data_IF_575512116924
#
_entry.id   IF_575512116924
#
_cell.length_a   1.000
_cell.length_b   1.000
_cell.length_c   1.000
_cell.angle_alpha   90.00
_cell.angle_beta   90.00
_cell.angle_gamma   90.00
#
_symmetry.space_group_name_H-M   'P 1'
#
loop_
_entity.id
_entity.type
_entity.pdbx_description
1 polymer ?
#
# COMPACT_ATOMS: atom_id res chain seq x y z
N UNK A 1 35.49 -23.96 -8.03
CA UNK A 1 35.23 -23.58 -7.06
C UNK A 1 35.40 -21.59 -6.64
N UNK A 2 34.32 -21.17 -7.16
CA UNK A 2 34.78 -19.57 -6.97
C UNK A 2 33.65 -19.04 -5.76
N UNK A 3 34.06 -18.82 -4.79
CA UNK A 3 33.50 -18.17 -3.51
C UNK A 3 33.01 -17.40 -3.70
N UNK A 4 31.13 -17.14 -3.19
CA UNK A 4 30.56 -15.93 -3.68
C UNK A 4 30.83 -15.11 -2.42
N UNK A 5 31.65 -13.86 -3.03
CA UNK A 5 31.73 -12.79 -1.58
C UNK A 5 30.21 -12.30 -1.23
N UNK A 6 30.07 -12.09 -0.13
CA UNK A 6 28.37 -12.02 1.07
C UNK A 6 29.53 -10.61 1.07
N UNK A 7 28.25 -9.67 0.16
CA UNK A 7 28.60 -7.76 0.71
C UNK A 7 27.61 -7.80 1.62
N UNK A 8 28.10 -7.19 2.86
CA UNK A 8 27.53 -6.93 4.25
C UNK A 8 26.83 -5.34 4.17
N UNK A 9 26.42 -4.40 3.29
CA UNK A 9 25.55 -3.33 2.77
C UNK A 9 24.37 -3.59 2.75
N UNK A 10 23.78 -4.27 2.56
CA UNK A 10 22.42 -4.50 2.60
C UNK A 10 21.86 -4.39 4.07
N UNK A 11 21.65 -2.90 4.90
CA UNK A 11 21.12 -2.45 5.70
C UNK A 11 19.65 -2.89 5.80
N UNK A 12 19.00 -3.95 6.39
CA UNK A 12 17.50 -4.37 6.51
C UNK A 12 16.72 -3.45 7.41
N UNK A 13 16.49 -2.93 6.61
CA UNK A 13 15.21 -1.88 7.85
C UNK A 13 14.28 -2.81 8.45
N UNK A 14 14.22 -2.22 9.12
CA UNK A 14 13.73 -2.98 10.62
C UNK A 14 12.20 -3.24 9.71
N UNK A 15 11.53 -4.48 9.86
CA UNK A 15 9.83 -4.88 9.31
C UNK A 15 8.97 -4.15 10.70
N UNK A 16 9.65 -3.05 11.49
CA UNK A 16 8.40 -2.47 11.87
C UNK A 16 8.13 -0.82 11.48
N UNK A 17 8.54 -0.88 10.80
CA UNK A 17 7.89 0.07 9.54
C UNK A 17 6.58 -0.16 9.00
N UNK A 18 6.12 -1.06 8.47
CA UNK A 18 5.07 -1.68 7.83
C UNK A 18 3.79 -1.69 8.28
N UNK A 19 3.34 -1.82 9.03
CA UNK A 19 2.04 -1.48 9.49
C UNK A 19 1.47 -0.33 10.37
N UNK A 20 0.61 0.59 10.55
CA UNK A 20 -0.04 1.14 11.29
C UNK A 20 -1.04 1.71 10.07
N UNK A 21 -1.76 0.82 9.52
CA UNK A 21 -3.11 0.67 8.92
C UNK A 21 -3.80 1.21 10.02
N UNK A 22 -4.77 2.62 10.01
CA UNK A 22 -5.75 2.75 11.07
C UNK A 22 -6.47 1.71 11.19
N UNK A 23 -7.10 1.13 12.34
CA UNK A 23 -7.70 -0.08 12.50
C UNK A 23 -8.82 0.28 11.76
N UNK A 24 -9.76 -0.10 10.81
CA UNK A 24 -10.65 -0.19 10.29
C UNK A 24 -12.06 0.03 11.48
N UNK A 25 -12.35 1.14 11.44
CA UNK A 25 -13.43 1.09 12.94
C UNK A 25 -14.80 0.23 12.38
N UNK A 26 -14.78 -0.74 12.99
CA UNK A 26 -16.44 -1.80 13.04
C UNK A 26 -17.38 -0.13 13.18
N UNK A 27 -17.97 -0.87 12.52
CA UNK A 27 -19.62 -0.09 12.34
C UNK A 27 -20.29 -0.11 13.82
N UNK A 28 -20.90 0.57 14.40
CA UNK A 28 -21.66 0.60 15.31
C UNK A 28 -22.83 -0.02 15.05
N UNK A 29 -23.08 -1.71 15.93
CA UNK A 29 -23.65 -2.37 15.41
C UNK A 29 -23.48 -3.77 14.37
N UNK A 30 -22.41 -3.72 14.30
CA UNK A 30 -21.93 -5.03 13.79
C UNK A 30 -22.06 -6.35 14.97
N UNK A 31 -21.88 -7.07 14.15
CA UNK A 31 -21.72 -8.67 15.56
C UNK A 31 -20.40 -8.81 16.12
N UNK A 32 -20.21 -8.67 17.26
CA UNK A 32 -18.61 -8.65 17.36
C UNK A 32 -17.82 -9.82 17.39
N UNK A 33 -18.35 -11.53 17.27
CA UNK A 33 -17.59 -12.07 16.97
C UNK A 33 -17.18 -12.06 15.42
N UNK A 34 -17.75 -11.72 14.52
CA UNK A 34 -17.23 -11.42 13.12
C UNK A 34 -15.98 -10.27 13.35
N UNK A 35 -16.62 -9.18 14.10
CA UNK A 35 -15.28 -7.77 14.16
C UNK A 35 -14.21 -8.87 14.48
N UNK A 36 -14.37 -9.74 15.30
CA UNK A 36 -13.15 -9.99 16.40
C UNK A 36 -12.32 -11.01 15.35
N UNK A 37 -13.10 -11.55 14.58
CA UNK A 37 -12.30 -12.93 13.65
C UNK A 37 -11.66 -12.15 12.38
N UNK A 38 -12.09 -11.26 11.79
CA UNK A 38 -11.43 -10.23 11.21
C UNK A 38 -10.31 -9.81 11.71
N UNK A 39 -10.34 -9.22 13.01
CA UNK A 39 -9.42 -7.99 13.33
C UNK A 39 -7.99 -9.60 13.79
N UNK A 40 -8.43 -10.77 14.30
CA UNK A 40 -7.42 -12.05 14.10
C UNK A 40 -6.60 -12.29 13.09
N UNK A 41 -7.46 -11.59 12.06
CA UNK A 41 -6.74 -11.95 10.71
C UNK A 41 -5.46 -10.74 10.64
N UNK A 42 -6.30 -9.88 10.54
CA UNK A 42 -5.34 -8.20 10.58
C UNK A 42 -3.62 -8.17 11.48
N UNK A 43 -4.04 -9.72 12.62
CA UNK A 43 -2.81 -9.50 13.35
C UNK A 43 -1.59 -10.15 13.01
N UNK A 44 -2.22 -11.12 11.71
CA UNK A 44 -1.14 -11.83 10.34
C UNK A 44 -0.30 -10.91 9.81
N UNK A 45 -0.70 -9.43 9.30
CA UNK A 45 -0.13 -8.84 8.85
C UNK A 45 1.27 -8.56 9.09
N UNK A 46 1.48 -8.33 10.13
CA UNK A 46 2.44 -7.85 11.04
C UNK A 46 3.83 -9.35 10.98
N UNK A 47 2.97 -10.59 11.10
CA UNK A 47 3.84 -11.43 12.00
C UNK A 47 3.59 -12.60 10.64
N UNK A 48 4.35 -13.81 10.34
CA UNK A 48 3.94 -14.67 9.71
C UNK A 48 3.31 -15.81 10.60
N UNK A 49 3.95 -16.06 11.51
CA UNK A 49 3.14 -16.63 12.44
C UNK A 49 2.71 -16.38 14.07
N UNK A 50 1.95 -16.76 14.42
CA UNK A 50 1.60 -16.36 15.83
C UNK A 50 1.00 -17.42 16.71
N UNK A 51 1.02 -17.16 18.11
CA UNK A 51 0.55 -17.90 18.70
C UNK A 51 -0.55 -17.85 19.41
N UNK A 52 -2.34 -18.49 20.14
CA UNK A 52 -3.20 -17.86 20.52
C UNK A 52 -2.61 -17.25 21.30
N UNK A 53 -1.58 -17.39 22.57
CA UNK A 53 -1.27 -16.17 23.44
C UNK A 53 -0.99 -14.83 22.68
N UNK A 54 -0.27 -14.56 21.71
CA UNK A 54 -0.20 -13.14 21.26
C UNK A 54 -1.10 -12.47 20.48
N UNK A 55 -2.41 -13.78 19.96
CA UNK A 55 -3.39 -12.88 19.26
C UNK A 55 -4.15 -12.68 20.67
N UNK A 56 -4.33 -13.52 21.58
CA UNK A 56 -5.30 -12.78 22.56
C UNK A 56 -4.72 -11.42 23.44
N UNK A 57 -3.25 -11.33 23.53
CA UNK A 57 -2.73 -9.97 23.96
C UNK A 57 -2.59 -9.11 23.45
N UNK A 58 -2.84 -9.09 21.96
CA UNK A 58 -3.10 -8.05 20.93
C UNK A 58 -3.84 -7.53 20.79
N UNK A 59 -5.46 -7.91 21.04
CA UNK A 59 -6.41 -7.82 20.70
C UNK A 59 -7.09 -8.03 21.86
N UNK A 60 -6.43 -7.68 23.45
CA UNK A 60 -7.03 -7.68 24.56
C UNK A 60 -8.56 -8.77 24.81
N UNK A 61 -8.17 -10.04 24.57
CA UNK A 61 -9.43 -10.70 24.51
C UNK A 61 -8.98 -11.57 25.14
N UNK A 62 -9.71 -12.74 25.55
CA UNK A 62 -9.51 -13.75 26.65
C UNK A 62 -8.80 -15.19 25.88
N UNK A 63 -7.79 -15.97 26.41
CA UNK A 63 -7.18 -16.97 25.52
C UNK A 63 -8.03 -17.97 24.89
N UNK A 64 -9.05 -18.41 25.24
CA UNK A 64 -10.17 -19.05 25.19
C UNK A 64 -10.98 -18.72 23.87
N UNK A 65 -11.26 -17.08 23.83
CA UNK A 65 -12.32 -16.74 23.07
C UNK A 65 -10.84 -16.70 21.69
N UNK A 66 -9.87 -16.30 21.71
CA UNK A 66 -8.76 -16.01 20.85
C UNK A 66 -9.00 -17.18 20.04
N UNK A 67 -8.60 -18.28 21.00
CA UNK A 67 -8.27 -20.03 20.52
C UNK A 67 -9.58 -20.22 19.82
N UNK A 68 -11.05 -20.49 20.69
CA UNK A 68 -12.21 -20.35 19.58
C UNK A 68 -12.51 -19.89 18.27
N UNK A 69 -12.08 -18.50 17.96
CA UNK A 69 -12.01 -17.94 17.11
C UNK A 69 -10.91 -18.54 15.76
N UNK A 70 -9.30 -18.79 16.39
CA UNK A 70 -8.53 -19.50 15.51
C UNK A 70 -8.58 -20.78 14.61
N UNK A 71 -9.20 -21.10 15.68
CA UNK A 71 -10.07 -22.92 15.29
C UNK A 71 -11.55 -22.64 14.37
N UNK A 72 -11.85 -21.20 14.31
CA UNK A 72 -13.30 -21.70 13.57
C UNK A 72 -12.53 -20.94 12.32
N UNK A 73 -11.38 -20.37 12.38
CA UNK A 73 -11.20 -19.71 11.23
C UNK A 73 -10.04 -20.74 10.42
N UNK A 74 -9.12 -21.93 11.02
CA UNK A 74 -8.86 -22.84 10.82
C UNK A 74 -9.55 -23.81 9.99
N UNK A 75 -10.58 -24.22 10.84
CA UNK A 75 -11.86 -24.97 10.08
C UNK A 75 -12.58 -24.49 8.58
N UNK A 76 -12.65 -23.23 8.55
CA UNK A 76 -12.38 -22.52 7.41
C UNK A 76 -11.79 -22.51 5.84
N UNK A 77 -10.06 -22.33 6.71
CA UNK A 77 -9.20 -22.82 5.76
C UNK A 77 -8.44 -21.31 5.99
N UNK A 78 -9.33 -20.37 6.76
CA UNK A 78 -8.78 -18.63 6.58
C UNK A 78 -7.05 -18.69 7.72
N UNK A 79 -6.92 -19.85 8.16
CA UNK A 79 -5.51 -19.88 8.98
C UNK A 79 -5.57 -21.43 9.04
N UNK A 80 -3.88 -21.68 9.05
CA UNK A 80 -3.58 -23.37 9.42
C UNK A 80 -2.75 -23.14 10.30
N UNK A 81 -3.06 -24.34 11.25
CA UNK A 81 -2.13 -24.61 12.69
C UNK A 81 -1.08 -25.17 12.11
N UNK A 82 0.36 -24.90 12.44
CA UNK A 82 1.47 -25.81 12.14
C UNK A 82 1.65 -26.61 13.38
N UNK A 83 2.63 -27.42 13.28
CA UNK A 83 3.41 -28.58 14.22
C UNK A 83 3.60 -28.14 15.48
N UNK A 84 4.16 -27.08 15.70
CA UNK A 84 4.18 -26.29 17.18
C UNK A 84 3.59 -25.78 17.72
N UNK A 85 1.71 -25.72 17.36
CA UNK A 85 0.49 -25.29 17.33
C UNK A 85 0.40 -23.68 17.03
N UNK A 86 1.38 -22.93 16.21
CA UNK A 86 0.97 -21.66 16.28
C UNK A 86 0.35 -21.68 14.78
N UNK A 87 -0.23 -20.37 14.20
CA UNK A 87 -1.09 -20.34 13.17
C UNK A 87 -0.19 -19.50 12.46
N UNK A 88 -0.64 -19.24 11.12
CA UNK A 88 -0.40 -18.72 9.64
C UNK A 88 -1.48 -18.79 9.01
N UNK A 89 -1.74 -17.44 8.12
CA UNK A 89 -2.48 -16.97 7.02
C UNK A 89 -2.77 -18.18 6.49
N UNK A 90 -4.07 -18.68 5.95
CA UNK A 90 -4.44 -19.74 5.35
C UNK A 90 -4.55 -19.71 3.80
N UNK A 91 -4.39 -20.92 2.69
CA UNK A 91 -4.47 -21.05 1.38
C UNK A 91 -5.75 -20.03 1.09
N UNK A 92 -7.01 -20.61 1.47
CA UNK A 92 -8.09 -19.70 1.33
C UNK A 92 -8.38 -17.93 1.01
N UNK A 93 -7.39 -17.34 2.02
CA UNK A 93 -7.26 -16.08 1.75
C UNK A 93 -6.67 -15.36 0.15
N UNK A 94 -5.68 -16.21 0.07
CA UNK A 94 -5.02 -16.46 -0.94
C UNK A 94 -5.91 -16.52 -2.24
N UNK A 95 -6.67 -17.19 -2.36
CA UNK A 95 -7.76 -17.76 -3.16
C UNK A 95 -8.91 -16.42 -3.55
N UNK A 96 -9.52 -16.25 -2.32
CA UNK A 96 -10.51 -14.92 -2.19
C UNK A 96 -9.71 -13.90 -2.88
N UNK A 97 -8.43 -13.40 -2.31
CA UNK A 97 -7.47 -12.32 -2.72
C UNK A 97 -7.51 -12.35 -4.14
N UNK A 98 -6.41 -13.36 -4.87
CA UNK A 98 -6.69 -13.64 -6.21
C UNK A 98 -8.27 -13.56 -7.03
N UNK A 99 -9.53 -13.45 -6.34
CA UNK A 99 -10.37 -13.24 -7.58
C UNK A 99 -10.61 -12.35 -7.14
N UNK A 100 -10.29 -10.96 -6.06
CA UNK A 100 -10.66 -9.47 -6.01
C UNK A 100 -9.46 -9.08 -6.76
N UNK A 101 -8.19 -9.64 -7.05
CA UNK A 101 -7.39 -9.01 -7.71
C UNK A 101 -7.70 -9.13 -9.62
N UNK A 102 -8.23 -10.27 -9.65
CA UNK A 102 -8.56 -10.92 -10.90
C UNK A 102 -9.62 -9.47 -11.71
N UNK A 103 -10.80 -9.29 -10.77
CA UNK A 103 -11.82 -8.37 -11.18
C UNK A 103 -11.80 -7.05 -10.88
N UNK A 104 -10.05 -6.64 -10.72
CA UNK A 104 -9.73 -5.24 -10.38
C UNK A 104 -9.89 -4.76 -11.75
N UNK A 105 -11.03 -4.03 -12.47
CA UNK A 105 -10.47 -3.52 -13.94
C UNK A 105 -9.56 -2.35 -14.25
N UNK A 106 -9.11 -2.11 -13.47
CA UNK A 106 -8.11 -0.63 -13.35
C UNK A 106 -6.78 -1.35 -13.29
N UNK A 107 -6.76 -2.30 -12.55
CA UNK A 107 -5.44 -3.14 -12.93
C UNK A 107 -5.27 -4.07 -14.25
N UNK A 108 -6.45 -4.50 -14.81
CA UNK A 108 -6.43 -4.67 -15.92
C UNK A 108 -5.89 -4.15 -17.51
N UNK A 109 -6.41 -2.78 -16.92
CA UNK A 109 -6.24 -1.97 -18.45
C UNK A 109 -4.42 -1.23 -17.95
N UNK A 110 -4.35 -0.87 -16.90
CA UNK A 110 -2.91 -0.14 -15.93
C UNK A 110 -1.77 -1.62 -16.65
N UNK A 111 -1.90 -2.68 -16.48
CA UNK A 111 -0.48 -3.61 -16.24
C UNK A 111 0.70 -3.59 -17.49
N UNK A 112 0.00 -3.73 -18.80
CA UNK A 112 0.54 -3.52 -19.88
C UNK A 112 0.85 -1.74 -20.13
N UNK A 113 0.31 -0.64 -20.06
CA UNK A 113 0.81 0.25 -19.62
C UNK A 113 2.02 0.66 -18.34
N UNK A 114 1.98 -0.04 -17.34
CA UNK A 114 2.91 0.29 -16.12
C UNK A 114 3.93 -0.51 -16.73
N UNK A 115 4.11 -1.63 -17.49
CA UNK A 115 5.30 -2.42 -17.47
C UNK A 115 5.91 -1.37 -18.53
N UNK A 116 5.28 -0.73 -20.00
CA UNK A 116 6.01 0.13 -20.86
C UNK A 116 6.51 1.07 -19.83
N UNK A 117 6.18 1.78 -19.26
CA UNK A 117 6.96 2.57 -18.49
C UNK A 117 7.85 2.61 -17.40
N UNK A 118 8.17 1.15 -16.73
CA UNK A 118 8.68 0.35 -15.92
C UNK A 118 10.41 0.18 -17.06
N UNK A 119 9.84 -0.61 -18.18
CA UNK A 119 10.54 -0.62 -19.15
C UNK A 119 11.72 0.53 -19.80
N UNK A 120 11.03 1.66 -20.10
CA UNK A 120 11.16 3.30 -20.31
C UNK A 120 12.17 3.46 -19.34
N UNK A 121 11.89 3.67 -17.86
CA UNK A 121 12.19 4.28 -17.05
C UNK A 121 13.20 3.27 -15.87
N UNK A 122 13.40 2.52 -16.18
CA UNK A 122 14.10 1.61 -14.79
C UNK A 122 13.83 1.71 -13.52
N UNK A 123 12.45 2.08 -13.33
CA UNK A 123 12.17 2.48 -11.62
C UNK A 123 11.35 1.25 -11.84
N UNK A 124 10.85 1.54 -10.43
CA UNK A 124 9.84 0.59 -10.04
C UNK A 124 8.74 1.28 -10.38
N UNK A 125 7.64 0.73 -10.63
CA UNK A 125 6.22 1.08 -10.96
C UNK A 125 5.25 0.61 -10.05
N UNK A 126 4.20 1.57 -9.60
CA UNK A 126 2.98 1.20 -8.72
C UNK A 126 1.65 1.81 -9.30
N UNK A 127 0.48 1.07 -9.12
CA UNK A 127 -0.66 1.29 -9.13
C UNK A 127 -1.28 1.16 -7.83
N UNK A 128 -1.93 2.54 -7.66
CA UNK A 128 -2.31 3.02 -6.16
C UNK A 128 -4.07 3.13 -6.24
N UNK A 129 -4.72 2.83 -5.38
CA UNK A 129 -6.38 3.03 -5.42
C UNK A 129 -6.60 3.59 -4.20
N UNK A 130 -7.63 4.50 -4.08
CA UNK A 130 -7.93 4.98 -2.63
C UNK A 130 -8.69 3.54 -2.12
N UNK A 131 -8.43 3.92 -0.68
CA UNK A 131 -9.81 3.08 -0.03
C UNK A 131 -9.24 3.97 1.10
N UNK A 132 -10.80 4.98 1.67
CA UNK A 132 -10.94 5.55 2.83
C UNK A 132 -10.00 6.67 3.19
N UNK A 133 -9.10 6.57 3.78
CA UNK A 133 -8.21 7.52 3.91
C UNK A 133 -6.47 7.20 3.82
N UNK A 134 -6.53 6.02 3.16
CA UNK A 134 -5.45 5.31 2.33
C UNK A 134 -5.04 4.83 1.14
N UNK A 135 -3.89 4.68 0.76
CA UNK A 135 -4.36 4.07 -0.62
C UNK A 135 -3.73 2.36 -0.44
N UNK A 136 -4.53 1.79 -1.27
CA UNK A 136 -3.56 0.44 -1.17
C UNK A 136 -3.01 0.23 -3.13
N UNK A 137 -1.75 -0.35 -2.92
CA UNK A 137 -1.35 -0.68 -4.21
C UNK A 137 -1.49 -2.02 -4.73
N UNK A 138 -2.45 -2.16 -5.47
CA UNK A 138 -2.84 -3.39 -6.03
C UNK A 138 -1.95 -3.91 -7.13
N UNK A 139 -1.04 -3.23 -8.10
CA UNK A 139 0.17 -3.52 -8.67
C UNK A 139 1.09 -3.30 -8.82
N UNK A 140 2.02 -3.31 -8.91
CA UNK A 140 3.46 -3.43 -8.90
C UNK A 140 4.83 -3.82 -9.64
N UNK A 141 5.40 -2.93 -10.47
CA UNK A 141 6.48 -3.56 -11.34
C UNK A 141 8.01 -2.97 -10.84
N UNK A 142 8.77 -4.32 -9.94
CA UNK A 142 9.68 -4.06 -9.63
C UNK A 142 10.76 -3.42 -10.66
N UNK A 143 11.70 -3.01 -10.67
CA UNK A 143 12.66 -2.56 -11.44
C UNK A 143 13.61 -3.71 -11.20
N UNK A 144 14.57 -3.59 -12.59
CA UNK A 144 15.19 -5.30 -12.89
C UNK A 144 16.79 -5.29 -12.05
N UNK A 145 17.62 -3.80 -11.98
CA UNK A 145 18.34 -2.96 -11.22
C UNK A 145 18.38 -2.21 -10.59
N UNK A 146 17.38 -2.18 -9.96
CA UNK A 146 16.94 -1.47 -8.77
C UNK A 146 17.38 -2.01 -7.41
N UNK A 147 17.76 -1.02 -6.33
CA UNK A 147 17.55 -1.23 -4.74
C UNK A 147 16.64 -1.59 -4.63
N UNK A 148 16.56 -2.62 -4.36
CA UNK A 148 15.25 -3.51 -3.40
C UNK A 148 14.61 -2.71 -2.65
N UNK A 149 13.61 -1.56 -2.78
CA UNK A 149 12.82 -0.65 -1.95
C UNK A 149 11.56 -1.58 -1.30
N UNK A 150 11.40 -2.36 -0.05
CA UNK A 150 10.51 -3.33 0.30
C UNK A 150 9.15 -2.37 0.05
N UNK A 151 8.64 -3.14 -0.75
CA UNK A 151 7.38 -3.08 -0.78
C UNK A 151 6.51 -4.30 -1.83
N UNK A 152 4.93 -4.73 -1.18
CA UNK A 152 4.82 -5.55 -1.97
C UNK A 152 2.97 -5.46 -2.62
N UNK A 153 2.70 -5.84 -3.30
CA UNK A 153 1.83 -6.15 -3.87
C UNK A 153 0.26 -6.05 -2.51
N UNK A 154 -0.75 -5.34 -2.60
CA UNK A 154 -1.88 -4.92 -1.71
C UNK A 154 -1.26 -4.31 -0.42
N UNK A 155 0.02 -3.87 -0.34
CA UNK A 155 0.40 -2.61 0.80
C UNK A 155 -0.57 -1.74 0.76
N UNK A 156 -1.11 -1.45 1.93
CA UNK A 156 -2.15 -0.26 2.40
C UNK A 156 -1.08 0.67 2.99
N UNK A 157 -0.96 2.38 2.48
CA UNK A 157 -0.50 3.27 3.21
C UNK A 157 -1.30 4.60 3.51
N UNK A 158 -1.29 5.36 4.43
CA UNK A 158 -1.71 6.48 4.59
C UNK A 158 -1.82 7.25 3.62
N UNK A 159 -2.42 8.14 2.68
CA UNK A 159 -2.61 9.05 1.74
C UNK A 159 -1.55 9.92 1.58
N UNK A 160 -1.30 10.51 3.20
CA UNK A 160 -0.30 11.85 3.53
C UNK A 160 0.86 11.15 3.41
N UNK A 161 1.26 10.19 3.19
CA UNK A 161 2.33 9.80 3.47
C UNK A 161 3.12 9.02 2.09
N UNK A 162 2.18 9.11 0.74
CA UNK A 162 2.68 8.78 -0.20
C UNK A 162 2.53 9.81 -1.34
N UNK A 163 2.96 9.56 -2.15
CA UNK A 163 2.58 10.73 -3.88
C UNK A 163 1.20 10.32 -4.00
N UNK A 164 1.12 8.75 -4.21
CA UNK A 164 0.31 8.31 -5.03
C UNK A 164 -1.28 9.20 -3.74
N UNK A 165 -0.84 8.60 -3.23
CA UNK A 165 -2.49 9.50 -1.79
C UNK A 165 -2.61 10.35 -1.67
N UNK A 166 -1.23 11.78 -2.15
CA UNK A 166 -1.62 13.10 -2.27
C UNK A 166 -2.50 13.04 -3.48
N UNK A 167 -1.74 13.14 -4.75
CA UNK A 167 -2.22 13.15 -6.06
C UNK A 167 -3.62 12.38 -6.24
N UNK A 168 -4.27 11.75 -5.57
CA UNK A 168 -5.65 10.87 -5.66
C UNK A 168 -5.98 12.02 -4.82
N UNK A 169 -5.96 12.09 -3.82
CA UNK A 169 -6.88 13.08 -2.61
C UNK A 169 -6.91 14.52 -3.05
N UNK A 170 -5.87 14.86 -3.93
CA UNK A 170 -6.33 16.16 -4.76
C UNK A 170 -7.57 16.60 -5.93
N UNK A 171 -7.62 15.50 -6.47
CA UNK A 171 -8.81 14.97 -7.15
C UNK A 171 -10.13 14.10 -6.64
N UNK A 172 -10.06 13.75 -5.74
CA UNK A 172 -10.92 12.93 -4.72
C UNK A 172 -11.38 13.56 -3.01
N UNK A 173 -12.25 13.84 -3.16
CA UNK A 173 -12.74 14.66 -2.06
C UNK A 173 -13.28 13.57 -1.04
N UNK A 174 -13.57 12.65 -1.45
CA UNK A 174 -13.80 11.36 -0.01
C UNK A 174 -12.51 10.94 0.49
N UNK A 175 -11.44 10.98 -0.37
CA UNK A 175 -10.14 10.58 0.21
C UNK A 175 -9.71 11.59 1.59
N UNK A 176 -9.69 13.37 0.81
CA UNK A 176 -9.11 14.18 1.45
C UNK A 176 -10.40 14.05 2.58
N UNK A 177 -11.75 14.21 2.80
CA UNK A 177 -12.38 14.17 3.93
C UNK A 177 -11.84 12.78 4.81
N UNK A 178 -11.66 11.99 4.74
CA UNK A 178 -11.38 10.99 5.40
C UNK A 178 -10.28 10.94 5.78
N UNK A 179 -8.68 11.01 5.29
CA UNK A 179 -7.80 11.85 5.29
C UNK A 179 -7.67 12.67 6.58
N UNK A 180 -8.35 13.62 6.61
CA UNK A 180 -8.28 15.24 7.64
C UNK A 180 -9.48 14.22 9.18
N UNK A 181 -9.93 13.82 8.63
CA UNK A 181 -10.62 12.77 10.24
C UNK A 181 -9.88 12.38 10.65
N UNK A 182 -9.08 11.06 10.25
CA UNK A 182 -8.16 10.11 10.84
C UNK A 182 -6.82 10.72 10.99
N UNK A 183 -6.28 12.18 10.63
CA UNK A 183 -5.37 12.65 11.23
C UNK A 183 -3.86 12.67 10.34
N UNK A 184 -2.97 13.33 10.84
CA UNK A 184 -1.22 13.00 9.90
C UNK A 184 -0.86 12.23 10.83
N UNK A 185 -0.95 11.17 11.44
CA UNK A 185 0.40 10.41 11.96
C UNK A 185 1.67 10.69 11.34
N UNK A 186 2.78 10.56 12.11
CA UNK A 186 3.87 10.68 11.31
C UNK A 186 4.30 9.36 10.95
N UNK A 187 4.98 8.91 9.73
CA UNK A 187 5.59 7.93 9.29
C UNK A 187 7.03 7.88 8.90
N UNK A 188 7.58 8.78 8.20
CA UNK A 188 8.96 8.69 8.39
C UNK A 188 9.44 10.61 8.23
N UNK A 189 10.59 10.89 7.97
CA UNK A 189 10.84 12.48 8.03
C UNK A 189 10.00 13.33 7.02
N UNK A 190 9.97 12.70 5.71
CA UNK A 190 8.97 13.40 5.23
C UNK A 190 7.90 13.41 5.05
N UNK A 191 7.31 12.95 5.79
CA UNK A 191 5.76 12.66 6.32
C UNK A 191 5.18 13.82 6.23
N UNK A 192 4.14 14.34 5.93
CA UNK A 192 3.06 15.18 6.02
C UNK A 192 2.88 14.87 7.21
N UNK A 193 2.68 16.32 8.25
CA UNK A 193 2.07 15.91 9.49
C UNK A 193 0.79 17.29 10.36
N UNK A 194 0.70 18.25 9.03
CA UNK A 194 -0.40 19.21 9.52
C UNK A 194 -1.38 19.45 8.16
N UNK A 195 -2.35 20.32 8.87
CA UNK A 195 -3.44 19.60 7.69
C UNK A 195 -2.98 20.96 6.86
N UNK A 196 -2.44 22.39 6.99
CA UNK A 196 -2.04 22.76 6.69
C UNK A 196 -1.11 22.84 5.31
N UNK A 197 -0.15 22.03 6.12
CA UNK A 197 0.61 21.41 4.62
C UNK A 197 0.25 20.62 3.50
N UNK A 198 -0.81 19.72 4.20
CA UNK A 198 -1.84 18.90 3.31
C UNK A 198 -2.10 19.52 1.89
N UNK A 199 -2.90 21.11 2.76
CA UNK A 199 -3.50 21.76 1.92
C UNK A 199 -2.50 22.77 0.76
N UNK A 200 -1.19 23.01 0.72
CA UNK A 200 -0.45 23.55 0.23
C UNK A 200 0.10 21.81 -0.43
N UNK A 201 0.07 20.82 -0.19
CA UNK A 201 0.23 19.89 -0.97
C UNK A 201 -0.85 19.51 -2.25
N UNK A 202 -1.94 19.66 -1.68
CA UNK A 202 -2.88 19.46 -2.43
C UNK A 202 -3.79 20.42 -3.45
N UNK A 203 -2.82 22.20 -3.19
CA UNK A 203 -2.98 22.84 -4.27
C UNK A 203 -2.03 22.64 -5.33
N UNK A 204 -0.81 22.58 -4.52
CA UNK A 204 0.10 22.54 -5.40
C UNK A 204 0.32 21.34 -7.14
N UNK A 205 -0.31 19.96 -6.28
CA UNK A 205 -1.12 18.81 -7.09
C UNK A 205 -2.07 19.64 -8.06
N UNK A 206 -3.05 19.82 -7.80
CA UNK A 206 -4.07 20.86 -8.44
C UNK A 206 -3.09 22.01 -9.68
N UNK A 207 -2.68 22.09 -9.89
CA UNK A 207 -1.39 23.06 -10.17
C UNK A 207 -0.76 22.39 -11.22
N UNK A 208 0.42 21.43 -11.16
CA UNK A 208 0.88 20.61 -11.32
C UNK A 208 0.70 19.60 -12.11
N UNK A 209 -0.35 18.72 -11.86
CA UNK A 209 -0.76 17.61 -11.91
C UNK A 209 0.02 16.48 -11.52
N UNK A 210 1.21 16.23 -10.49
CA UNK A 210 2.26 15.61 -10.09
C UNK A 210 2.22 15.69 -8.87
N UNK A 211 2.62 14.74 -7.87
CA UNK A 211 3.03 15.10 -6.65
C UNK A 211 4.39 14.24 -6.63
N UNK A 212 5.53 14.75 -5.87
CA UNK A 212 6.89 14.35 -5.75
C UNK A 212 7.08 14.42 -3.79
N UNK A 213 7.52 13.06 -3.34
CA UNK A 213 7.81 13.01 -2.06
C UNK A 213 8.88 12.31 -2.05
N UNK A 214 9.83 12.93 -0.58
CA UNK A 214 10.99 12.23 -0.57
C UNK A 214 10.82 11.74 1.48
N UNK A 215 11.21 11.01 1.27
CA UNK A 215 10.91 10.23 2.44
C UNK A 215 10.12 10.22 3.17
N UNK A 216 8.79 9.91 2.91
CA UNK A 216 7.50 10.02 2.90
C UNK A 216 7.01 8.89 3.55
N UNK A 217 7.39 7.60 3.11
CA UNK A 217 7.49 6.53 3.35
C UNK A 217 8.21 5.80 4.00
N UNK A 218 9.22 6.17 3.35
CA UNK A 218 10.58 5.40 3.56
C UNK A 218 11.74 6.38 3.50
N UNK A 219 13.01 5.89 4.67
CA UNK A 219 14.53 6.69 4.30
C UNK A 219 14.77 6.57 3.05
N UNK A 220 15.62 7.43 2.76
CA UNK A 220 16.15 7.87 1.20
C UNK A 220 15.79 7.23 0.30
N UNK A 221 14.23 7.19 0.22
CA UNK A 221 13.26 6.65 -1.10
C UNK A 221 12.91 8.12 -1.39
N UNK A 222 12.30 8.14 -2.82
CA UNK A 222 11.63 9.36 -3.24
C UNK A 222 10.60 8.81 -4.19
N UNK A 223 9.26 9.48 -4.60
CA UNK A 223 8.41 8.47 -4.62
C UNK A 223 7.53 10.09 -5.83
N UNK A 224 7.74 10.08 -7.29
CA UNK A 224 6.37 10.58 -8.16
C UNK A 224 5.27 9.74 -8.48
N UNK A 225 4.45 10.79 -8.03
CA UNK A 225 2.91 10.17 -8.80
C UNK A 225 2.29 10.74 -9.58
N UNK A 226 1.40 10.50 -10.70
CA UNK A 226 0.05 11.16 -11.31
C UNK A 226 -1.34 10.21 -10.77
N UNK A 227 -2.42 11.62 -10.92
CA UNK A 227 -3.54 10.74 -11.03
C UNK A 227 -3.85 10.46 -12.00
N UNK A 228 -4.93 9.10 -11.90
CA UNK A 228 -5.51 8.38 -13.27
C UNK A 228 -6.95 8.43 -12.69
N UNK A 229 -7.89 9.73 -13.74
CA UNK A 229 -8.72 10.67 -13.46
C UNK A 229 -9.89 10.24 -14.62
N UNK A 230 -11.03 10.03 -14.44
CA UNK A 230 -11.90 9.53 -14.68
C UNK A 230 -13.56 10.52 -14.38
N UNK A 231 -14.07 11.19 -14.96
CA UNK A 231 -14.67 11.94 -15.55
C UNK A 231 -14.30 13.04 -14.39
N UNK A 232 -13.03 13.75 -14.15
CA UNK A 232 -12.42 14.88 -13.29
C UNK A 232 -11.84 13.89 -11.67
N UNK A 233 -12.59 13.02 -11.34
CA UNK A 233 -11.96 12.21 -9.76
C UNK A 233 -10.66 11.44 -10.50
N UNK A 234 -10.30 11.47 -9.37
CA UNK A 234 -9.31 10.41 -9.18
C UNK A 234 -9.91 9.17 -9.20
N UNK A 235 -9.94 7.95 -9.71
CA UNK A 235 -9.74 6.82 -9.62
C UNK A 235 -8.44 5.50 -8.79
N UNK A 236 -7.63 6.07 -9.28
CA UNK A 236 -6.30 6.03 -8.54
C UNK A 236 -4.76 6.50 -9.28
N UNK A 237 -3.70 5.80 -9.14
CA UNK A 237 -2.67 6.82 -9.67
C UNK A 237 -1.60 5.61 -10.16
N UNK A 238 -0.75 6.60 -10.80
CA UNK A 238 0.39 5.52 -11.33
C UNK A 238 1.45 6.37 -10.89
N UNK A 239 2.68 5.65 -10.25
CA UNK A 239 3.78 5.97 -9.40
C UNK A 239 5.09 5.70 -9.94
N UNK A 240 6.51 5.95 -9.81
CA UNK A 240 7.36 5.55 -9.87
C UNK A 240 8.15 5.72 -8.16
N UNK A 241 8.96 4.91 -7.96
CA UNK A 241 9.05 4.95 -6.60
C UNK A 241 11.05 4.02 -6.96
N UNK A 242 12.21 4.89 -5.92
CA UNK A 242 13.48 4.82 -6.42
C UNK A 242 14.14 5.20 -5.33
N UNK A 243 15.37 5.05 -4.96
CA UNK A 243 16.42 5.72 -4.44
C UNK A 243 16.46 7.08 -4.57
N UNK A 244 16.46 8.38 -3.89
CA UNK A 244 16.21 9.54 -4.26
C UNK A 244 17.63 10.01 -5.33
N UNK A 245 18.34 9.83 -5.23
CA UNK A 245 19.53 10.03 -6.14
C UNK A 245 19.57 9.59 -7.11
N UNK A 246 18.19 8.30 -7.72
CA UNK A 246 18.18 8.27 -9.12
C UNK A 246 16.57 9.05 -9.26
N UNK A 247 15.98 8.69 -8.89
CA UNK A 247 14.31 9.57 -9.55
C UNK A 247 14.57 10.97 -9.36
N UNK A 248 15.48 11.53 -8.27
CA UNK A 248 15.39 13.61 -8.75
C UNK A 248 15.70 13.68 -9.73
N UNK A 249 17.13 13.11 -10.20
CA UNK A 249 17.57 13.64 -12.04
C UNK A 249 16.41 13.35 -12.88
N UNK A 250 15.48 12.62 -12.79
CA UNK A 250 14.83 11.70 -13.64
C UNK A 250 13.37 12.76 -13.76
N UNK A 251 13.13 13.31 -12.81
CA UNK A 251 11.85 13.90 -12.62
C UNK A 251 11.11 14.15 -14.16
N UNK A 252 12.07 15.39 -14.39
CA UNK A 252 11.79 16.09 -15.93
C UNK A 252 11.15 15.06 -16.88
N UNK A 253 12.30 13.41 -17.22
CA UNK A 253 11.67 12.85 -17.77
C UNK A 253 10.70 11.73 -17.62
N UNK A 254 10.43 11.78 -16.51
CA UNK A 254 9.38 10.44 -15.65
C UNK A 254 8.00 11.08 -15.90
N UNK A 255 7.84 12.45 -15.12
CA UNK A 255 6.61 13.18 -14.93
C UNK A 255 5.73 13.03 -16.29
N UNK A 256 6.34 13.52 -17.41
CA UNK A 256 5.58 13.55 -18.81
C UNK A 256 5.39 12.38 -19.01
N UNK A 257 6.14 11.20 -18.93
CA UNK A 257 5.59 9.75 -19.13
C UNK A 257 4.55 8.77 -18.42
N UNK A 258 4.78 9.40 -16.85
CA UNK A 258 3.54 8.96 -16.49
C UNK A 258 2.20 9.60 -16.80
N UNK A 259 2.50 10.80 -16.72
CA UNK A 259 1.20 11.52 -17.22
C UNK A 259 0.55 11.56 -18.56
N UNK A 260 0.99 10.55 -19.36
CA UNK A 260 0.75 9.88 -20.85
C UNK A 260 0.33 8.53 -20.44
N UNK A 261 0.72 8.08 -19.56
CA UNK A 261 0.29 6.51 -18.67
C UNK A 261 -1.04 6.84 -18.30
N UNK A 262 -1.28 7.64 -17.48
CA UNK A 262 -2.26 7.82 -16.38
C UNK A 262 -3.64 8.21 -17.53
N UNK A 263 -3.45 8.96 -18.73
CA UNK A 263 -4.32 9.54 -19.70
C UNK A 263 -4.46 8.24 -20.40
N UNK A 264 -3.64 7.47 -20.68
CA UNK A 264 -4.00 6.10 -21.32
C UNK A 264 -4.81 5.05 -20.77
N UNK A 265 -4.38 4.51 -19.52
CA UNK A 265 -5.27 3.88 -18.47
C UNK A 265 -6.54 4.71 -18.39
N UNK A 266 -6.65 6.14 -17.71
CA UNK A 266 -7.78 6.58 -17.79
C UNK A 266 -8.90 6.25 -19.03
N UNK A 267 -8.70 6.80 -19.96
CA UNK A 267 -9.26 6.23 -21.73
C UNK A 267 -9.78 4.57 -21.61
N UNK A 268 -8.92 4.10 -21.38
CA UNK A 268 -9.01 2.45 -21.55
C UNK A 268 -10.17 2.06 -20.38
N UNK A 269 -9.65 2.65 -19.06
CA UNK A 269 -11.22 2.41 -18.16
C UNK A 269 -11.83 2.79 -17.94
N UNK A 270 -12.58 4.10 -18.98
CA UNK A 270 -13.30 4.98 -19.15
C UNK A 270 -14.46 4.20 -20.37
N UNK A 271 -14.23 3.17 -21.16
CA UNK A 271 -14.47 2.57 -22.51
C UNK A 271 -15.37 1.46 -22.20
#
# INVERSE_FOLDING_TARGET
MTTATHDPSIETVSDSAWCTSTPRRGTAGGLRSVGTALDVLECFAMDSTLGVSDVARRLGVAKSTAHRVLTTLAGRGFVEQDASGSYRLGLHLYELGMLSHARNGLRHVALPVMQAVADQTGHTVNLGVPDGADVVFVERIESVDGVRILGHTGRRQPAHCTSSGVVIAAFNPGVDRERRHAGFPPKAKGTIRRVEDWDRALTDVRRRGHAALHSGSFTDASSVAVPIRVHGQAVGSISVLGPTPLIEPDMRRVVPLLTAAANRIAKQYSA
#
